data_IF_002628405982
#
_entry.id   IF_002628405982
#
_cell.length_a   1.000
_cell.length_b   1.000
_cell.length_c   1.000
_cell.angle_alpha   90.00
_cell.angle_beta   90.00
_cell.angle_gamma   90.00
#
_symmetry.space_group_name_H-M   'P 1'
#
loop_
_entity.id
_entity.type
_entity.pdbx_description
1 polymer ?
#
# COMPACT_ATOMS: atom_id res chain seq x y z
N UNK A 1 -5.81 -11.59 10.63
CA UNK A 1 -5.56 -11.99 9.58
C UNK A 1 -4.89 -10.96 8.94
N UNK A 2 -3.34 -10.09 8.87
CA UNK A 2 -2.84 -9.00 8.57
C UNK A 2 -3.33 -8.60 7.50
N UNK A 3 -4.11 -7.84 6.24
CA UNK A 3 -4.84 -7.82 5.40
C UNK A 3 -3.45 -7.07 5.14
N UNK A 4 -3.28 -7.02 3.52
CA UNK A 4 -1.97 -6.01 3.19
C UNK A 4 -2.14 -4.56 3.03
N UNK A 5 -3.68 -4.19 3.08
CA UNK A 5 -4.11 -2.99 3.40
C UNK A 5 -3.32 -2.17 4.73
N UNK A 6 -3.68 -2.92 5.19
CA UNK A 6 -3.31 -2.66 6.75
C UNK A 6 -1.91 -2.53 7.11
N UNK A 7 -1.01 -3.38 6.20
CA UNK A 7 0.44 -2.96 6.08
C UNK A 7 0.62 -1.49 5.53
N UNK A 8 0.29 -1.23 4.61
CA UNK A 8 0.30 -0.11 3.35
C UNK A 8 -0.18 1.27 4.52
N UNK A 9 -1.24 0.99 5.47
CA UNK A 9 -1.56 2.18 5.76
C UNK A 9 -0.63 2.11 7.57
N UNK A 10 -0.08 1.11 7.84
CA UNK A 10 1.12 1.38 9.31
C UNK A 10 2.38 1.78 8.63
N UNK A 11 2.84 1.20 7.28
CA UNK A 11 3.95 1.66 6.59
C UNK A 11 3.92 3.77 6.53
N UNK A 12 2.88 3.88 6.09
CA UNK A 12 2.67 5.15 5.38
C UNK A 12 2.87 6.51 6.85
N UNK A 13 2.21 5.71 7.83
CA UNK A 13 1.79 6.58 9.20
C UNK A 13 3.49 6.45 9.45
N UNK A 14 3.92 5.41 9.33
CA UNK A 14 5.69 5.43 10.32
C UNK A 14 6.53 5.98 9.40
N UNK A 15 6.29 6.76 8.31
CA UNK A 15 6.85 7.64 7.30
C UNK A 15 6.31 8.96 7.51
N UNK A 16 5.41 9.07 8.23
CA UNK A 16 4.88 10.52 8.92
C UNK A 16 3.97 11.20 7.25
N UNK A 17 3.48 10.34 6.50
CA UNK A 17 2.83 11.00 5.32
C UNK A 17 1.14 11.00 5.66
N UNK A 18 0.66 11.56 5.27
CA UNK A 18 -0.94 11.50 4.79
C UNK A 18 -0.99 10.95 3.90
N UNK A 19 -2.47 10.79 3.61
CA UNK A 19 -3.16 9.40 2.25
C UNK A 19 -2.95 10.80 0.98
N UNK A 20 -3.16 12.07 1.26
CA UNK A 20 -2.66 13.42 -0.19
C UNK A 20 -1.60 12.77 -0.29
N UNK A 21 -0.48 12.74 0.60
CA UNK A 21 0.81 13.02 0.16
C UNK A 21 1.95 12.11 -0.27
N UNK A 22 1.11 10.48 0.15
CA UNK A 22 1.48 9.34 -0.40
C UNK A 22 0.51 9.52 -1.90
N UNK A 23 -0.20 10.14 -2.21
CA UNK A 23 -1.11 10.30 -3.38
C UNK A 23 -0.40 10.74 -4.67
N UNK A 24 0.17 11.98 -3.81
CA UNK A 24 0.98 12.82 -4.61
C UNK A 24 2.52 11.99 -5.01
N UNK A 25 3.15 11.59 -4.53
CA UNK A 25 4.15 10.59 -4.34
C UNK A 25 4.11 9.11 -5.73
N UNK A 26 2.87 8.86 -5.46
CA UNK A 26 2.47 7.92 -6.09
C UNK A 26 1.86 8.04 -7.58
N UNK A 27 1.75 9.52 -7.56
CA UNK A 27 0.82 10.00 -9.33
C UNK A 27 -0.84 9.24 -8.68
N UNK A 28 -1.49 9.05 -8.32
CA UNK A 28 -3.01 9.21 -7.94
C UNK A 28 -3.86 9.81 -7.10
N UNK A 29 -4.76 9.70 -6.76
CA UNK A 29 -5.74 10.63 -5.79
C UNK A 29 -5.68 9.97 -4.62
N UNK A 30 -6.00 11.14 -3.35
CA UNK A 30 -6.45 10.43 -1.59
C UNK A 30 -7.19 9.75 -1.78
N UNK A 31 -8.57 10.09 -2.84
CA UNK A 31 -9.26 8.52 -2.30
C UNK A 31 -8.74 7.25 -2.88
N UNK A 32 -8.42 7.41 -4.00
CA UNK A 32 -7.42 6.39 -4.63
C UNK A 32 -6.66 5.23 -2.99
N UNK A 33 -5.79 6.64 -2.63
CA UNK A 33 -5.03 5.58 -1.78
C UNK A 33 -5.51 5.38 -0.26
N UNK A 34 -7.19 5.78 -0.06
CA UNK A 34 -7.90 5.43 1.21
C UNK A 34 -8.40 4.15 0.56
N UNK A 35 -9.29 3.96 -0.34
CA UNK A 35 -9.39 2.22 -1.02
C UNK A 35 -8.23 1.87 -0.86
N UNK A 36 -6.97 1.97 -1.03
CA UNK A 36 -6.40 1.03 -0.94
C UNK A 36 -5.76 0.26 0.19
N UNK A 37 -5.81 1.54 1.09
CA UNK A 37 -5.61 1.28 2.72
C UNK A 37 -7.32 0.76 3.51
N UNK A 38 -8.48 0.63 2.73
CA UNK A 38 -9.32 -0.01 3.22
C UNK A 38 -9.22 -1.70 3.34
N UNK A 39 -9.75 -2.30 5.00
CA UNK A 39 -9.89 -3.57 4.86
C UNK A 39 -10.67 -4.58 4.34
N UNK A 40 -11.91 -3.41 3.59
CA UNK A 40 -12.43 -4.51 2.59
C UNK A 40 -11.87 -4.70 1.15
N UNK A 41 -11.71 -3.74 0.75
CA UNK A 41 -10.24 -3.78 -0.36
C UNK A 41 -9.86 -4.98 -0.67
N UNK A 42 -10.32 -6.03 -1.47
CA UNK A 42 -9.94 -7.24 -1.75
C UNK A 42 -9.06 -7.20 -3.31
N UNK A 43 -9.17 -6.13 -3.80
CA UNK A 43 -8.27 -6.15 -4.92
C UNK A 43 -7.32 -5.02 -5.13
N UNK A 44 -5.80 -5.72 -4.91
CA UNK A 44 -5.07 -4.70 -5.49
C UNK A 44 -4.01 -5.16 -6.37
N UNK A 45 -3.49 -4.59 -7.51
CA UNK A 45 -2.57 -5.40 -8.50
C UNK A 45 -1.25 -5.50 -7.82
N UNK A 46 -0.49 -6.56 -8.38
CA UNK A 46 1.54 -6.55 -7.68
C UNK A 46 1.90 -5.22 -8.70
N UNK A 47 1.06 -4.82 -9.68
CA UNK A 47 1.96 -3.16 -10.00
C UNK A 47 1.62 -2.08 -8.94
N UNK A 48 0.44 -2.10 -8.27
CA UNK A 48 -0.01 -1.33 -7.30
C UNK A 48 0.85 -1.70 -6.21
N UNK A 49 1.13 -2.53 -5.72
CA UNK A 49 2.13 -2.58 -4.93
C UNK A 49 3.57 -2.37 -5.07
N UNK A 50 3.88 -2.49 -6.05
CA UNK A 50 5.12 -2.23 -6.53
C UNK A 50 5.52 -0.71 -6.73
N UNK A 51 4.78 -0.07 -7.11
CA UNK A 51 4.61 1.37 -6.96
C UNK A 51 4.25 2.03 -5.45
N UNK A 52 3.03 1.69 -4.50
CA UNK A 52 3.23 2.02 -3.34
C UNK A 52 4.95 1.75 -2.58
N UNK A 53 5.14 0.36 -2.66
CA UNK A 53 6.44 0.65 -2.01
C UNK A 53 7.87 1.16 -2.60
N UNK A 54 7.75 1.29 -3.34
CA UNK A 54 9.01 2.40 -4.39
C UNK A 54 8.57 4.39 -3.36
N UNK A 55 7.56 4.27 -3.08
CA UNK A 55 6.83 5.86 -2.61
C UNK A 55 7.11 5.35 -0.91
N UNK A 56 6.52 4.46 -0.50
CA UNK A 56 7.07 3.89 0.79
C UNK A 56 8.12 3.78 1.60
N UNK A 57 9.48 3.71 0.34
CA UNK A 57 10.67 2.92 0.65
C UNK A 57 10.66 1.83 1.36
N UNK A 58 10.02 0.81 0.73
CA UNK A 58 10.14 -0.53 1.31
C UNK A 58 10.12 -1.26 0.09
N UNK A 59 10.18 -2.92 0.41
CA UNK A 59 10.07 -4.00 -0.66
C UNK A 59 9.02 -5.12 -0.32
N UNK A 60 8.06 -5.12 -1.34
CA UNK A 60 7.28 -5.99 -1.79
C UNK A 60 8.02 -7.64 -1.50
N UNK A 61 7.43 -8.71 -1.00
CA UNK A 61 7.93 -9.91 -0.66
C UNK A 61 6.66 -10.65 -0.84
N UNK A 62 6.40 -11.79 -2.06
CA UNK A 62 5.47 -12.74 -1.98
C UNK A 62 5.76 -14.08 -2.01
N UNK A 63 5.31 -14.82 -1.49
CA UNK A 63 5.40 -16.33 -0.96
C UNK A 63 4.70 -16.86 -1.12
N UNK A 64 5.46 -18.36 -1.48
CA UNK A 64 4.43 -19.44 -1.68
C UNK A 64 5.24 -20.66 -1.30
N UNK A 65 4.97 -21.30 0.46
CA UNK A 65 5.73 -22.48 0.13
C UNK A 65 5.08 -23.66 0.01
N UNK A 66 6.12 -24.90 0.53
CA UNK A 66 5.60 -25.98 0.07
C UNK A 66 4.27 -26.79 -0.02
N UNK A 67 3.86 -27.87 -0.76
CA UNK A 67 2.91 -28.37 -1.05
C UNK A 67 2.75 -29.51 0.12
#
# INVERSE_FOLDING_TARGET
>A
MLRVAYKIAQLRKSRHLTQQELADIVGTTQQNISRLEDLENTQISISTLTKLAIALKARVVIDFLPR
#
